data_IF_070567208812
#
_entry.id   IF_070567208812
#
_cell.length_a   1.000
_cell.length_b   1.000
_cell.length_c   1.000
_cell.angle_alpha   90.00
_cell.angle_beta   90.00
_cell.angle_gamma   90.00
#
_symmetry.space_group_name_H-M   'P 1'
#
loop_
_entity.id
_entity.type
_entity.pdbx_description
1 polymer ?
#
# COMPACT_ATOMS: atom_id res chain seq x y z
N UNK A 1 22.91 -19.96 4.58
CA UNK A 1 21.68 -21.64 3.97
C UNK A 1 21.45 -21.10 2.86
N UNK A 2 21.43 -22.05 1.80
CA UNK A 2 20.07 -21.98 0.43
C UNK A 2 19.02 -22.28 1.06
N UNK A 3 18.41 -22.11 0.88
CA UNK A 3 16.67 -22.73 1.01
C UNK A 3 16.24 -23.56 -0.05
N UNK A 4 17.23 -22.95 -1.36
CA UNK A 4 16.74 -24.08 -2.62
C UNK A 4 18.35 -23.79 -3.08
N UNK A 5 18.50 -25.41 -3.66
CA UNK A 5 19.05 -25.51 -4.32
C UNK A 5 19.54 -24.79 -5.59
N UNK A 6 20.69 -24.38 -6.70
CA UNK A 6 20.70 -24.08 -7.76
C UNK A 6 19.47 -24.04 -8.65
N UNK A 7 18.93 -22.87 -8.80
CA UNK A 7 17.41 -22.38 -9.54
C UNK A 7 18.43 -22.32 -11.00
N UNK A 8 17.48 -22.57 -11.90
CA UNK A 8 17.89 -21.97 -13.82
C UNK A 8 16.73 -21.59 -13.85
N UNK A 9 15.33 -20.19 -13.78
CA UNK A 9 14.77 -20.11 -14.17
C UNK A 9 14.76 -18.89 -15.15
N UNK A 10 14.30 -19.09 -16.29
CA UNK A 10 14.21 -17.65 -17.21
C UNK A 10 12.94 -16.84 -16.69
N UNK A 11 13.92 -15.88 -16.35
CA UNK A 11 13.13 -14.74 -15.88
C UNK A 11 13.10 -13.59 -16.66
N UNK A 12 13.61 -13.42 -17.35
CA UNK A 12 13.77 -12.18 -18.20
C UNK A 12 12.71 -12.68 -19.57
N UNK A 13 13.20 -13.34 -19.83
CA UNK A 13 12.08 -14.17 -21.46
C UNK A 13 10.65 -14.09 -20.81
N UNK A 14 10.40 -14.18 -19.24
CA UNK A 14 8.21 -13.90 -19.28
C UNK A 14 8.65 -12.32 -18.82
N UNK A 15 9.43 -11.12 -18.84
CA UNK A 15 8.97 -10.05 -18.58
C UNK A 15 7.94 -9.77 -19.26
N UNK A 16 7.52 -9.61 -20.46
CA UNK A 16 6.55 -9.17 -21.38
C UNK A 16 4.76 -9.51 -20.61
N UNK A 17 5.24 -10.93 -20.66
CA UNK A 17 3.81 -11.58 -19.52
C UNK A 17 3.35 -10.31 -18.20
N UNK A 18 4.34 -10.71 -17.27
CA UNK A 18 4.14 -9.36 -16.06
C UNK A 18 4.68 -8.07 -15.95
N UNK A 19 4.68 -7.51 -17.71
CA UNK A 19 4.45 -6.28 -18.14
C UNK A 19 2.65 -5.98 -18.10
N UNK A 20 2.17 -7.24 -18.84
CA UNK A 20 0.89 -7.19 -19.38
C UNK A 20 -0.34 -7.45 -18.08
N UNK A 21 0.58 -8.43 -16.93
CA UNK A 21 0.00 -8.41 -15.83
C UNK A 21 -0.20 -7.26 -14.99
N UNK A 22 0.79 -6.85 -14.91
CA UNK A 22 1.00 -5.41 -14.09
C UNK A 22 0.43 -4.09 -14.52
N UNK A 23 0.15 -4.18 -15.88
CA UNK A 23 -0.92 -3.10 -16.54
C UNK A 23 -1.94 -3.41 -16.23
N UNK A 24 -2.57 -4.75 -16.25
CA UNK A 24 -4.19 -4.74 -16.07
C UNK A 24 -4.37 -4.34 -14.53
N UNK A 25 -3.36 -4.70 -13.86
CA UNK A 25 -3.65 -4.73 -12.42
C UNK A 25 -3.91 -2.76 -12.39
N UNK A 26 -2.69 -2.20 -12.49
CA UNK A 26 -2.96 -0.80 -12.43
C UNK A 26 -4.48 -0.12 -13.09
N UNK A 27 -4.46 -0.57 -14.34
CA UNK A 27 -5.50 -0.33 -15.11
C UNK A 27 -6.88 -0.21 -13.85
N UNK A 28 -6.89 -1.63 -14.05
CA UNK A 28 -8.57 -2.01 -13.04
C UNK A 28 -8.31 -1.24 -11.93
N UNK A 29 -6.87 -0.99 -11.09
CA UNK A 29 -7.62 -0.40 -9.77
C UNK A 29 -7.53 1.38 -10.06
N UNK A 30 -6.69 1.71 -11.21
CA UNK A 30 -6.89 3.13 -11.85
C UNK A 30 -8.82 3.79 -12.47
N UNK A 31 -9.10 2.54 -12.53
CA UNK A 31 -10.63 2.56 -13.04
C UNK A 31 -11.29 2.40 -11.64
N UNK A 32 -11.20 1.54 -10.64
CA UNK A 32 -11.62 1.54 -9.44
C UNK A 32 -11.38 3.31 -8.64
N UNK A 33 -10.27 3.33 -8.47
CA UNK A 33 -10.05 4.84 -7.97
C UNK A 33 -10.56 6.15 -8.44
N UNK A 34 -11.47 6.13 -9.92
CA UNK A 34 -11.90 6.98 -10.88
C UNK A 34 -13.26 6.82 -10.51
N UNK A 35 -14.05 5.36 -10.22
CA UNK A 35 -15.32 5.49 -9.68
C UNK A 35 -15.77 5.46 -8.81
N UNK A 36 -14.92 4.94 -7.80
CA UNK A 36 -14.95 5.06 -6.08
C UNK A 36 -15.00 6.15 -5.40
N UNK A 37 -13.64 6.91 -6.26
CA UNK A 37 -12.93 7.67 -5.13
C UNK A 37 -12.01 7.82 -4.21
N UNK A 38 -11.58 8.28 -3.23
CA UNK A 38 -10.40 7.73 -2.29
C UNK A 38 -10.63 8.43 -1.12
N UNK A 39 -11.06 7.18 -0.45
CA UNK A 39 -11.85 6.95 1.36
C UNK A 39 -10.53 7.80 2.36
N UNK A 40 -10.93 9.02 2.09
CA UNK A 40 -10.02 9.40 3.35
C UNK A 40 -10.59 9.97 4.62
N UNK A 41 -9.48 9.33 5.70
CA UNK A 41 -9.82 9.07 6.86
C UNK A 41 -9.85 11.01 7.78
N UNK A 42 -10.30 10.81 9.08
CA UNK A 42 -10.52 11.74 9.37
C UNK A 42 -9.30 12.68 9.75
N UNK A 43 -8.44 12.17 9.80
CA UNK A 43 -6.94 12.46 10.32
C UNK A 43 -6.63 13.53 9.16
N UNK A 44 -7.38 13.69 7.56
CA UNK A 44 -7.26 14.27 6.86
C UNK A 44 -8.45 15.67 6.36
N UNK A 45 -9.45 14.65 6.78
CA UNK A 45 -11.07 15.56 6.41
C UNK A 45 -11.02 16.04 7.90
N UNK A 46 -10.85 15.79 8.88
CA UNK A 46 -11.39 16.56 10.32
C UNK A 46 -12.67 16.08 10.57
N UNK A 47 -13.01 15.78 11.98
CA UNK A 47 -14.51 15.30 12.60
C UNK A 47 -14.48 15.03 13.52
N UNK A 48 -15.10 13.83 13.65
CA UNK A 48 -15.55 12.85 14.79
C UNK A 48 -15.46 11.42 14.22
N UNK A 49 -14.95 10.31 14.61
CA UNK A 49 -15.07 8.96 14.28
C UNK A 49 -15.28 8.34 15.55
N UNK A 50 -15.92 7.21 16.19
CA UNK A 50 -16.08 6.49 16.74
C UNK A 50 -16.53 5.23 16.55
N UNK A 51 -16.00 4.14 17.07
CA UNK A 51 -16.30 2.83 16.84
C UNK A 51 -16.78 1.99 18.02
N UNK A 52 -18.31 1.73 17.89
CA UNK A 52 -19.20 0.63 18.67
C UNK A 52 -19.17 -0.58 18.75
N UNK A 53 -19.15 -1.39 19.35
CA UNK A 53 -19.38 -2.68 19.56
C UNK A 53 -20.59 -3.21 20.75
N UNK A 54 -21.86 -3.31 19.84
CA UNK A 54 -22.87 -3.91 20.30
C UNK A 54 -22.69 -5.66 20.88
N UNK A 55 -23.80 -5.52 21.91
CA UNK A 55 -23.66 -7.43 22.10
C UNK A 55 -24.25 -8.18 20.80
N UNK A 56 -25.06 -7.69 20.18
CA UNK A 56 -25.61 -8.69 19.06
C UNK A 56 -25.67 -7.42 17.62
N UNK A 57 -25.45 -8.04 16.75
CA UNK A 57 -25.15 -7.74 15.84
C UNK A 57 -26.75 -6.68 15.40
N UNK A 58 -26.22 -4.85 14.62
CA UNK A 58 -27.42 -4.17 14.52
C UNK A 58 -27.49 -4.06 12.79
N UNK A 59 -28.65 -3.47 12.30
CA UNK A 59 -28.90 -3.28 10.83
C UNK A 59 -28.25 -1.65 10.83
N UNK A 60 -27.55 -1.12 9.95
CA UNK A 60 -27.22 0.16 10.07
C UNK A 60 -28.12 0.71 9.51
N UNK A 61 -29.19 0.98 9.10
CA UNK A 61 -30.15 1.24 8.90
C UNK A 61 -30.96 2.14 9.74
N UNK A 62 -30.99 1.64 11.01
CA UNK A 62 -31.70 1.75 11.98
C UNK A 62 -30.70 2.76 13.08
N UNK A 63 -29.47 2.39 12.66
CA UNK A 63 -27.98 3.07 13.47
C UNK A 63 -28.63 4.76 12.65
N UNK A 64 -28.67 4.72 11.59
CA UNK A 64 -28.90 5.97 10.44
C UNK A 64 -30.01 6.53 10.92
N UNK A 65 -30.76 5.76 11.21
CA UNK A 65 -32.31 6.89 12.03
C UNK A 65 -31.73 6.87 13.74
N UNK A 66 -30.79 6.55 14.09
CA UNK A 66 -30.37 7.28 15.41
C UNK A 66 -29.85 8.12 15.12
N UNK A 67 -29.18 8.51 14.12
CA UNK A 67 -28.30 9.45 13.96
C UNK A 67 -28.79 11.03 13.60
N UNK A 68 -29.91 10.27 12.67
CA UNK A 68 -30.71 11.42 12.54
C UNK A 68 -31.53 12.04 13.17
N UNK A 69 -31.81 11.15 13.60
CA UNK A 69 -32.80 12.09 15.58
C UNK A 69 -31.84 13.07 16.39
N UNK A 70 -30.47 12.33 16.47
CA UNK A 70 -29.69 13.46 17.36
C UNK A 70 -29.28 14.35 16.02
N UNK A 71 -29.37 14.81 15.46
CA UNK A 71 -29.32 15.86 14.46
C UNK A 71 -27.23 15.64 13.62
N UNK A 72 -27.05 14.70 13.66
CA UNK A 72 -26.05 13.99 12.82
C UNK A 72 -26.49 12.55 11.54
N UNK A 73 -26.99 13.66 10.30
CA UNK A 73 -27.90 12.25 9.36
C UNK A 73 -27.06 12.56 8.66
N UNK A 74 -26.14 13.39 8.52
CA UNK A 74 -24.98 13.43 7.37
C UNK A 74 -23.93 12.31 7.36
N UNK A 75 -23.87 12.06 9.08
CA UNK A 75 -22.77 10.24 9.62
C UNK A 75 -22.85 9.69 8.24
N UNK A 76 -21.37 9.01 7.95
CA UNK A 76 -20.68 8.20 7.33
C UNK A 76 -20.90 6.94 8.25
N UNK A 77 -22.15 5.99 8.03
CA UNK A 77 -21.76 4.75 9.21
C UNK A 77 -21.63 3.66 7.94
N UNK A 78 -21.04 2.47 8.63
CA UNK A 78 -20.29 1.73 7.78
C UNK A 78 -20.29 0.29 9.17
N UNK A 79 -20.44 -1.03 8.31
CA UNK A 79 -20.07 -2.11 9.60
C UNK A 79 -18.34 -2.06 9.60
N UNK A 80 -17.85 -2.28 10.54
CA UNK A 80 -16.33 -2.32 10.70
C UNK A 80 -16.27 -3.64 11.39
N UNK A 81 -15.79 -4.62 9.96
CA UNK A 81 -15.11 -5.89 10.27
C UNK A 81 -15.82 -7.08 10.68
N UNK A 82 -16.32 -6.91 12.10
CA UNK A 82 -17.60 -7.86 12.87
C UNK A 82 -18.82 -6.69 12.47
N UNK A 83 -20.01 -7.95 12.35
CA UNK A 83 -21.20 -7.36 12.50
C UNK A 83 -21.62 -6.40 13.36
N UNK A 84 -21.20 -6.37 14.75
CA UNK A 84 -21.54 -6.25 15.80
C UNK A 84 -20.89 -4.92 16.28
N UNK A 85 -19.85 -4.31 15.07
CA UNK A 85 -19.34 -3.26 15.12
C UNK A 85 -19.48 -2.07 13.83
N UNK A 86 -20.40 -1.10 14.38
CA UNK A 86 -20.11 -0.37 13.63
C UNK A 86 -19.66 1.59 14.18
N UNK A 87 -18.83 1.23 12.65
CA UNK A 87 -18.25 2.85 12.32
C UNK A 87 -19.13 3.70 12.11
N UNK A 88 -19.28 5.21 12.96
CA UNK A 88 -19.98 6.48 13.08
C UNK A 88 -18.73 7.42 12.68
N UNK A 89 -18.82 8.23 11.69
CA UNK A 89 -17.76 9.24 11.13
C UNK A 89 -18.98 10.45 11.25
N UNK A 90 -18.18 11.55 11.19
CA UNK A 90 -19.05 13.41 11.34
C UNK A 90 -17.81 13.99 11.20
N UNK A 91 -18.49 14.74 10.15
CA UNK A 91 -17.72 16.10 10.10
C UNK A 91 -18.46 16.88 10.96
N UNK A 92 -19.24 17.02 12.16
CA UNK A 92 -19.50 17.72 13.04
C UNK A 92 -18.25 18.00 13.78
N UNK A 93 -18.46 18.89 14.22
CA UNK A 93 -17.07 19.23 15.62
C UNK A 93 -17.99 20.22 16.33
N UNK A 94 -17.87 19.65 17.93
CA UNK A 94 -18.46 19.94 18.72
C UNK A 94 -17.53 20.89 20.08
N UNK A 95 -17.81 21.69 21.07
CA UNK A 95 -16.58 21.97 21.54
C UNK A 95 -16.56 20.58 22.84
N UNK A 96 -15.47 20.15 23.23
CA UNK A 96 -14.85 19.10 23.96
C UNK A 96 -15.38 17.18 23.32
N UNK A 97 -16.46 16.59 23.99
CA UNK A 97 -16.79 15.41 24.02
C UNK A 97 -18.26 15.37 23.38
N UNK A 98 -19.16 16.52 22.67
CA UNK A 98 -20.24 16.83 22.77
C UNK A 98 -21.06 15.67 22.17
N UNK A 99 -19.94 16.13 20.93
CA UNK A 99 -20.30 14.83 19.52
C UNK A 99 -20.68 13.67 19.74
N UNK A 100 -19.46 13.10 20.27
CA UNK A 100 -19.94 11.96 20.89
C UNK A 100 -20.52 11.17 21.83
N UNK A 101 -20.95 12.16 22.81
CA UNK A 101 -21.92 11.69 23.83
C UNK A 101 -23.48 12.34 23.20
N UNK A 102 -23.73 12.59 21.98
CA UNK A 102 -24.93 12.85 21.13
C UNK A 102 -24.98 11.41 20.71
N UNK A 103 -23.61 10.77 19.72
CA UNK A 103 -24.10 9.83 19.17
C UNK A 103 -24.24 8.45 20.19
N UNK A 104 -23.79 8.64 21.19
CA UNK A 104 -23.87 7.87 22.27
C UNK A 104 -25.62 7.22 22.68
N UNK A 105 -26.07 8.73 22.84
CA UNK A 105 -27.33 9.10 23.53
C UNK A 105 -27.70 8.79 22.53
N UNK A 106 -27.85 8.88 21.26
CA UNK A 106 -28.97 8.43 20.15
C UNK A 106 -28.74 6.86 20.24
N UNK A 107 -27.55 6.22 20.24
CA UNK A 107 -27.46 4.49 20.32
C UNK A 107 -28.33 4.08 21.86
N UNK A 108 -28.43 4.85 22.33
CA UNK A 108 -28.61 4.35 23.74
C UNK A 108 -30.61 3.76 23.82
N UNK A 109 -30.67 5.60 22.99
CA UNK A 109 -32.22 5.97 22.41
C UNK A 109 -32.64 4.84 22.36
N UNK A 110 -32.32 4.16 20.92
CA UNK A 110 -33.04 3.28 19.67
C UNK A 110 -32.56 1.89 20.20
N UNK A 111 -31.70 1.80 20.87
CA UNK A 111 -30.97 -0.40 21.30
C UNK A 111 -30.48 -0.03 22.68
N UNK A 112 -32.03 0.36 23.59
CA UNK A 112 -31.87 0.38 24.66
C UNK A 112 -31.70 -1.49 25.65
N UNK A 113 -32.10 -2.58 25.04
CA UNK A 113 -31.79 -3.26 24.92
C UNK A 113 -30.55 -3.95 24.41
N UNK A 114 -29.68 -3.62 23.64
CA UNK A 114 -28.60 -4.39 22.86
C UNK A 114 -27.37 -3.11 23.51
N UNK A 115 -26.90 -3.00 24.32
CA UNK A 115 -25.84 -2.31 25.28
C UNK A 115 -24.85 -2.56 24.14
N UNK A 116 -23.52 -1.58 24.11
CA UNK A 116 -22.16 -1.51 23.50
C UNK A 116 -21.63 -0.64 24.16
N UNK A 117 -20.38 -1.04 24.08
CA UNK A 117 -19.19 -0.46 24.26
C UNK A 117 -18.48 0.33 23.12
N UNK A 118 -17.63 1.44 23.73
CA UNK A 118 -16.95 2.30 22.27
C UNK A 118 -15.45 1.77 22.55
N UNK A 119 -15.27 1.38 21.24
CA UNK A 119 -13.66 0.81 21.21
C UNK A 119 -12.59 1.63 20.57
N UNK A 120 -13.47 2.59 19.59
CA UNK A 120 -12.33 3.69 19.40
C UNK A 120 -13.08 5.38 19.44
N UNK A 121 -12.38 6.31 19.46
CA UNK A 121 -13.32 7.44 19.39
C UNK A 121 -12.35 8.84 19.50
N UNK A 122 -11.89 8.62 18.49
CA UNK A 122 -11.04 10.07 17.33
C UNK A 122 -12.04 11.44 17.03
N UNK A 123 -11.29 12.49 17.00
CA UNK A 123 -11.57 13.89 17.31
C UNK A 123 -10.24 14.19 16.69
N UNK A 124 -10.38 15.13 15.24
CA UNK A 124 -9.66 16.22 14.72
C UNK A 124 -10.04 17.46 13.93
N UNK A 125 -9.87 18.33 14.52
CA UNK A 125 -10.21 19.76 14.24
C UNK A 125 -9.62 19.91 12.72
N UNK A 126 -10.18 20.38 11.93
CA UNK A 126 -10.06 21.08 10.03
C UNK A 126 -9.13 21.57 10.09
N UNK A 127 -8.64 22.13 11.23
CA UNK A 127 -7.04 22.85 11.15
C UNK A 127 -6.00 21.84 11.15
N UNK A 128 -6.19 21.03 11.96
CA UNK A 128 -5.16 20.06 11.78
C UNK A 128 -5.34 18.93 10.71
N UNK A 129 -6.38 18.59 10.45
CA UNK A 129 -6.34 17.82 9.83
C UNK A 129 -6.02 18.11 7.78
N UNK A 130 -6.00 19.69 8.00
CA UNK A 130 -5.68 20.38 6.67
C UNK A 130 -3.98 20.04 7.02
N UNK A 131 -3.43 20.72 8.00
CA UNK A 131 -1.94 20.37 8.26
C UNK A 131 -1.44 18.65 8.61
N UNK A 132 -2.06 18.14 8.79
CA UNK A 132 -1.74 16.76 8.59
C UNK A 132 -1.59 16.24 6.43
N UNK A 133 -2.76 16.83 6.00
CA UNK A 133 -2.82 16.53 4.84
C UNK A 133 -2.18 17.04 3.92
N UNK A 134 -1.28 18.45 4.93
CA UNK A 134 -0.40 18.65 3.86
C UNK A 134 0.79 18.07 3.95
N UNK A 135 1.34 18.09 5.21
CA UNK A 135 2.09 17.22 5.66
C UNK A 135 2.75 15.52 5.61
N UNK A 136 1.66 15.08 4.85
CA UNK A 136 1.63 13.71 4.84
C UNK A 136 2.18 13.96 2.93
N UNK A 137 1.54 14.89 2.26
CA UNK A 137 1.93 15.03 1.02
C UNK A 137 3.55 15.38 0.50
N UNK A 138 4.21 16.42 1.56
CA UNK A 138 5.43 16.80 1.80
C UNK A 138 6.32 15.29 2.06
N UNK A 139 5.73 15.04 2.97
CA UNK A 139 6.23 13.51 3.62
C UNK A 139 6.65 12.19 2.21
N UNK A 140 5.65 11.94 1.61
CA UNK A 140 5.50 11.28 0.63
C UNK A 140 6.85 11.68 -0.27
N UNK A 141 6.52 12.96 -0.89
CA UNK A 141 7.26 13.88 -2.27
C UNK A 141 8.88 14.10 -1.59
N UNK A 142 8.96 13.92 -0.30
CA UNK A 142 10.63 14.07 0.27
C UNK A 142 10.96 13.14 0.57
N UNK A 143 10.35 11.74 0.44
CA UNK A 143 11.03 10.40 0.74
C UNK A 143 11.24 9.68 -1.13
N UNK A 144 10.44 10.25 -1.67
CA UNK A 144 10.60 9.62 -3.01
C UNK A 144 11.56 10.41 -3.65
N UNK A 145 11.81 11.66 -3.82
CA UNK A 145 12.86 12.53 -4.02
C UNK A 145 14.32 11.98 -3.00
N UNK A 146 14.30 11.69 -1.48
CA UNK A 146 15.43 11.05 -0.90
C UNK A 146 15.63 9.66 -1.78
N UNK A 147 14.95 9.19 -2.32
CA UNK A 147 15.23 7.63 -2.25
C UNK A 147 15.64 7.79 -4.17
N UNK A 148 14.88 8.27 -4.90
CA UNK A 148 15.71 9.25 -6.02
C UNK A 148 17.24 9.06 -5.72
N UNK A 149 17.59 10.53 -5.23
CA UNK A 149 18.57 10.60 -5.28
C UNK A 149 19.95 9.91 -4.43
N UNK A 150 19.46 9.03 -3.25
CA UNK A 150 19.96 7.78 -3.07
C UNK A 150 20.41 6.81 -4.22
N UNK A 151 19.08 6.24 -4.69
CA UNK A 151 19.56 5.27 -6.11
C UNK A 151 20.77 6.09 -7.01
N UNK A 152 20.33 7.49 -7.76
CA UNK A 152 21.15 7.57 -8.45
C UNK A 152 22.74 7.54 -8.14
N UNK A 153 22.83 8.18 -6.88
CA UNK A 153 24.44 8.61 -6.27
C UNK A 153 24.89 6.66 -6.34
N UNK A 154 23.69 5.88 -5.90
CA UNK A 154 24.31 4.72 -5.69
C UNK A 154 24.82 3.78 -7.10
N UNK A 155 23.29 4.65 -7.97
CA UNK A 155 23.46 3.25 -9.23
C UNK A 155 23.85 3.92 -10.67
N UNK A 156 24.46 3.07 -11.61
CA UNK A 156 24.23 3.96 -12.97
C UNK A 156 22.96 4.23 -13.13
N UNK A 157 22.93 5.40 -14.13
CA UNK A 157 21.84 5.87 -14.57
C UNK A 157 20.54 4.97 -15.18
N UNK A 158 20.80 3.67 -15.80
CA UNK A 158 20.37 3.13 -16.33
C UNK A 158 18.99 1.98 -15.18
N UNK A 159 20.16 1.60 -14.31
CA UNK A 159 19.49 0.88 -13.15
C UNK A 159 19.11 1.92 -12.07
N UNK A 160 18.71 3.04 -12.02
CA UNK A 160 18.11 3.77 -11.37
C UNK A 160 17.19 4.00 -12.01
N UNK A 161 16.64 4.65 -13.42
CA UNK A 161 15.51 4.88 -13.78
C UNK A 161 14.74 3.52 -13.96
N UNK A 162 15.23 1.99 -13.73
CA UNK A 162 14.64 0.66 -13.36
C UNK A 162 14.31 0.73 -11.92
N UNK A 163 14.65 1.40 -10.72
CA UNK A 163 14.22 1.22 -9.35
C UNK A 163 13.56 2.03 -9.43
N UNK A 164 13.51 3.52 -10.03
CA UNK A 164 12.42 4.28 -9.77
C UNK A 164 10.90 3.87 -10.71
N UNK A 165 10.70 3.11 -11.69
CA UNK A 165 9.89 2.87 -12.05
C UNK A 165 9.40 1.44 -11.71
N UNK A 166 10.01 0.74 -11.24
CA UNK A 166 9.79 -0.53 -9.74
C UNK A 166 8.67 0.38 -9.09
N UNK A 167 9.15 1.58 -8.19
CA UNK A 167 8.68 2.01 -6.94
C UNK A 167 7.79 2.61 -7.32
N UNK A 168 7.65 3.33 -8.91
CA UNK A 168 6.11 4.03 -9.13
C UNK A 168 4.86 2.60 -8.99
N UNK A 169 5.28 2.01 -9.81
CA UNK A 169 4.27 0.49 -10.10
C UNK A 169 4.44 -0.01 -8.76
N UNK A 170 4.93 0.00 -7.83
CA UNK A 170 4.89 -0.90 -6.26
C UNK A 170 3.26 0.22 -5.81
N UNK A 171 3.44 1.14 -5.96
CA UNK A 171 2.68 2.42 -5.09
C UNK A 171 1.47 2.12 -6.11
N UNK A 172 0.90 1.99 -7.30
CA UNK A 172 0.41 2.69 -8.28
C UNK A 172 -0.32 1.14 -7.98
N UNK A 173 0.35 -0.16 -7.87
CA UNK A 173 -0.57 -1.41 -7.89
C UNK A 173 -1.05 -1.48 -6.10
N UNK A 174 -0.08 -1.17 -5.26
CA UNK A 174 -0.96 -0.90 -3.77
C UNK A 174 -2.20 0.16 -3.82
N UNK A 175 -2.12 1.08 -3.71
CA UNK A 175 -3.32 2.02 -4.31
C UNK A 175 -4.13 1.35 -4.84
N UNK A 176 -4.33 0.94 -6.32
CA UNK A 176 -5.46 0.31 -7.10
C UNK A 176 -6.38 -1.03 -6.28
N UNK A 177 -5.18 -1.50 -5.51
CA UNK A 177 -5.67 -3.14 -4.88
C UNK A 177 -6.52 -2.25 -3.47
N UNK A 178 -5.91 -1.45 -3.01
CA UNK A 178 -6.56 -0.66 -1.49
C UNK A 178 -7.86 -0.07 -2.61
N UNK A 179 -7.87 0.85 -3.02
CA UNK A 179 -9.53 1.28 -3.65
C UNK A 179 -10.72 0.00 -3.98
N UNK A 180 -9.83 -0.94 -4.71
CA UNK A 180 -10.47 -2.41 -5.48
C UNK A 180 -11.38 -3.06 -3.92
N UNK A 181 -10.43 -3.34 -2.91
CA UNK A 181 -11.10 -4.07 -1.75
C UNK A 181 -11.70 -3.09 -0.21
N UNK A 182 -11.51 -1.35 -1.06
CA UNK A 182 -11.73 -0.81 0.03
C UNK A 182 -13.77 -1.04 0.44
N UNK A 183 -14.48 -0.99 1.24
CA UNK A 183 -15.69 -1.55 0.83
C UNK A 183 -16.15 -2.46 1.73
N UNK A 184 -14.78 -3.82 1.58
CA UNK A 184 -14.57 -4.95 1.95
C UNK A 184 -14.13 -5.13 2.67
N UNK A 185 -12.98 -4.41 3.04
CA UNK A 185 -11.72 -4.54 4.53
C UNK A 185 -12.00 -3.23 5.12
N UNK A 186 -12.82 -2.16 4.63
CA UNK A 186 -12.90 -0.63 5.47
C UNK A 186 -10.90 -0.07 5.42
N UNK A 187 -10.43 0.11 3.80
CA UNK A 187 -9.47 0.55 3.70
C UNK A 187 -9.23 1.60 3.48
N UNK A 188 -9.49 2.31 4.18
CA UNK A 188 -9.05 4.23 4.45
C UNK A 188 -7.69 4.84 4.20
N UNK A 189 -8.08 6.05 3.54
CA UNK A 189 -6.45 6.60 3.61
C UNK A 189 -6.33 7.89 4.94
N UNK A 190 -5.88 7.04 5.72
CA UNK A 190 -5.31 7.80 7.42
C UNK A 190 -3.84 7.74 6.96
N UNK A 191 -3.56 8.31 8.44
CA UNK A 191 -2.18 8.71 8.33
C UNK A 191 -1.21 7.52 9.25
N UNK A 192 -2.16 6.23 9.38
CA UNK A 192 -1.14 5.07 9.16
C UNK A 192 -1.20 4.33 7.92
N UNK A 193 -2.01 4.36 7.22
CA UNK A 193 -1.91 4.07 5.44
C UNK A 193 -0.36 4.71 4.78
N UNK A 194 -0.58 6.16 4.69
CA UNK A 194 0.32 6.56 4.54
C UNK A 194 1.73 6.42 5.14
N UNK A 195 2.16 6.02 6.42
CA UNK A 195 2.75 5.39 6.91
C UNK A 195 3.92 3.97 6.51
N UNK A 196 2.15 3.45 5.88
CA UNK A 196 2.43 2.22 5.28
C UNK A 196 3.10 2.44 4.12
N UNK A 197 2.84 3.13 2.60
CA UNK A 197 2.88 3.44 1.81
C UNK A 197 4.72 3.54 1.65
N UNK A 198 5.03 4.67 2.53
CA UNK A 198 6.45 5.02 2.98
C UNK A 198 7.17 4.15 2.99
N UNK A 199 6.77 2.96 4.18
CA UNK A 199 7.53 1.52 4.64
C UNK A 199 7.62 1.08 3.28
N UNK A 200 6.58 0.70 2.55
CA UNK A 200 6.63 0.07 1.46
C UNK A 200 7.91 0.02 0.18
N UNK A 201 7.95 1.61 -0.32
CA UNK A 201 8.80 2.23 -0.74
C UNK A 201 10.19 2.10 -0.12
N UNK A 202 10.37 1.93 1.17
CA UNK A 202 11.95 1.31 1.57
C UNK A 202 12.04 0.08 1.45
N UNK A 203 10.95 -0.43 1.67
CA UNK A 203 11.47 -2.13 1.40
C UNK A 203 11.44 -2.34 0.20
N UNK A 204 10.71 -2.24 -1.00
CA UNK A 204 10.60 -2.32 -1.77
C UNK A 204 12.14 -2.38 -2.70
N UNK A 205 12.65 -0.83 -2.69
CA UNK A 205 13.81 -0.39 -2.70
C UNK A 205 15.23 -1.48 -2.23
N UNK A 206 14.61 -2.08 -1.47
CA UNK A 206 16.25 -2.73 -0.67
C UNK A 206 16.51 -4.03 -1.84
N UNK A 207 15.04 -5.04 -1.99
CA UNK A 207 15.30 -5.81 -2.61
C UNK A 207 16.18 -5.75 -4.31
N UNK A 208 15.51 -4.78 -4.67
CA UNK A 208 15.68 -4.16 -6.26
C UNK A 208 17.60 -3.82 -5.90
N UNK A 209 17.99 -2.95 -4.81
CA UNK A 209 19.53 -2.90 -4.54
C UNK A 209 19.66 -3.87 -4.44
N UNK A 210 19.31 -5.49 -3.42
CA UNK A 210 20.08 -6.68 -3.62
C UNK A 210 20.62 -7.40 -5.20
N UNK A 211 19.71 -7.06 -5.87
CA UNK A 211 19.21 -7.42 -7.21
C UNK A 211 20.25 -6.61 -8.26
N UNK A 212 20.90 -5.54 -8.35
CA UNK A 212 21.12 -4.46 -9.14
C UNK A 212 23.21 -4.80 -8.28
N UNK A 213 22.94 -5.13 -7.31
CA UNK A 213 24.43 -5.09 -6.88
C UNK A 213 25.46 -6.43 -7.20
N UNK A 214 24.04 -7.02 -7.44
CA UNK A 214 24.49 -9.19 -7.61
C UNK A 214 25.15 -8.95 -9.58
N UNK A 215 24.05 -7.92 -9.99
CA UNK A 215 24.14 -7.78 -11.97
C UNK A 215 25.42 -6.98 -12.06
N UNK A 216 25.61 -5.81 -10.98
CA UNK A 216 26.87 -5.21 -11.58
C UNK A 216 28.20 -6.12 -10.94
N UNK A 217 28.10 -6.79 -9.37
CA UNK A 217 29.37 -7.82 -9.24
C UNK A 217 29.27 -8.94 -10.32
N UNK A 218 28.72 -9.49 -11.02
CA UNK A 218 28.52 -10.30 -12.03
C UNK A 218 28.85 -10.19 -13.77
N UNK A 219 28.39 -9.04 -13.82
CA UNK A 219 29.17 -8.06 -15.23
C UNK A 219 30.60 -7.25 -14.83
N UNK A 220 30.91 -7.76 -14.01
CA UNK A 220 32.68 -7.46 -13.72
C UNK A 220 33.32 -9.13 -13.78
N UNK A 221 32.93 -9.93 -13.71
CA UNK A 221 33.07 -11.41 -13.92
C UNK A 221 32.61 -11.88 -14.71
N UNK A 222 31.80 -11.97 -15.61
CA UNK A 222 31.62 -12.34 -16.49
C UNK A 222 31.33 -11.64 -17.92
N UNK A 223 32.84 -10.79 -18.70
CA UNK A 223 32.73 -9.75 -19.65
C UNK A 223 32.02 -9.95 -20.50
N UNK A 224 31.94 -11.48 -21.44
CA UNK A 224 31.73 -11.84 -22.30
C UNK A 224 29.95 -12.25 -22.36
N UNK A 225 29.56 -12.54 -21.24
CA UNK A 225 28.25 -13.12 -21.19
C UNK A 225 26.87 -12.04 -21.81
N UNK A 226 25.64 -12.43 -22.47
CA UNK A 226 25.22 -11.23 -22.82
C UNK A 226 23.94 -11.29 -21.46
N UNK A 227 23.71 -9.74 -21.58
CA UNK A 227 23.24 -9.40 -20.60
C UNK A 227 21.72 -9.74 -20.04
N UNK A 228 21.16 -10.45 -21.23
CA UNK A 228 19.83 -11.11 -20.84
C UNK A 228 20.20 -12.30 -20.05
N UNK A 229 21.30 -13.01 -20.43
CA UNK A 229 21.57 -14.24 -19.55
C UNK A 229 22.46 -13.89 -17.80
N UNK A 230 23.04 -12.75 -17.86
CA UNK A 230 23.67 -12.03 -17.24
C UNK A 230 22.92 -11.94 -15.86
N UNK A 231 21.73 -11.28 -16.30
CA UNK A 231 20.43 -11.23 -15.77
C UNK A 231 19.52 -11.75 -14.70
N UNK A 232 19.46 -12.93 -15.81
CA UNK A 232 19.01 -14.35 -15.53
C UNK A 232 19.61 -14.96 -14.10
N UNK A 233 21.06 -14.92 -14.92
CA UNK A 233 22.17 -15.57 -13.23
C UNK A 233 21.60 -14.88 -12.51
N UNK A 234 22.33 -13.94 -12.19
CA UNK A 234 21.79 -12.88 -11.18
C UNK A 234 20.61 -13.00 -10.18
N UNK A 235 19.64 -13.17 -11.14
CA UNK A 235 18.45 -13.12 -10.25
C UNK A 235 18.23 -14.50 -9.30
N UNK A 236 18.74 -15.78 -10.10
CA UNK A 236 18.49 -16.82 -9.60
C UNK A 236 19.62 -17.14 -8.76
N UNK A 237 20.70 -15.95 -8.39
CA UNK A 237 21.84 -16.30 -7.31
C UNK A 237 21.31 -15.79 -6.36
N UNK A 238 20.35 -14.59 -6.45
CA UNK A 238 19.84 -13.88 -5.72
C UNK A 238 18.44 -14.41 -4.68
N UNK A 239 17.90 -14.90 -5.49
CA UNK A 239 15.98 -15.54 -5.31
C UNK A 239 15.96 -15.97 -3.73
N UNK A 240 16.97 -17.07 -3.70
CA UNK A 240 16.81 -17.44 -2.01
C UNK A 240 16.77 -16.10 -0.94
N UNK A 241 17.72 -15.15 -0.81
CA UNK A 241 17.42 -14.42 -0.08
C UNK A 241 16.32 -13.29 -0.26
N UNK A 242 16.06 -13.05 -1.62
CA UNK A 242 14.55 -12.31 -1.38
C UNK A 242 14.06 -13.33 -1.18
N UNK A 243 13.41 -14.35 -1.21
CA UNK A 243 12.29 -14.85 -0.80
C UNK A 243 12.37 -15.25 0.79
N UNK A 244 13.74 -15.59 1.50
CA UNK A 244 14.02 -15.18 2.75
C UNK A 244 13.17 -14.01 3.29
N UNK A 245 14.05 -12.97 2.76
CA UNK A 245 13.62 -11.17 3.92
C UNK A 245 12.23 -10.72 3.17
N UNK A 246 11.54 -11.12 1.74
CA UNK A 246 10.21 -11.08 1.97
C UNK A 246 9.44 -11.87 2.24
N UNK A 247 10.02 -12.72 2.29
CA UNK A 247 8.83 -14.09 3.12
C UNK A 247 8.31 -13.90 4.51
N UNK A 248 9.58 -13.86 5.36
CA UNK A 248 9.44 -13.35 7.10
C UNK A 248 9.13 -11.95 7.00
N UNK A 249 9.26 -10.79 6.66
CA UNK A 249 7.96 -9.87 6.66
C UNK A 249 7.17 -9.85 6.47
N UNK A 250 6.51 -10.76 4.92
CA UNK A 250 5.08 -11.22 4.76
C UNK A 250 3.98 -12.20 5.87
N UNK A 251 4.94 -13.13 6.55
CA UNK A 251 4.58 -13.83 7.49
C UNK A 251 4.21 -12.91 8.27
N UNK A 252 4.71 -12.21 9.35
CA UNK A 252 4.06 -11.22 10.17
C UNK A 252 3.49 -9.99 9.60
N UNK A 253 3.56 -9.76 8.37
CA UNK A 253 1.94 -8.61 7.86
C UNK A 253 1.05 -9.39 8.01
N UNK A 254 1.12 -10.84 7.32
CA UNK A 254 -0.22 -11.53 7.07
C UNK A 254 -0.71 -11.80 8.76
N UNK A 255 -0.15 -12.27 9.98
CA UNK A 255 -0.18 -12.36 10.99
C UNK A 255 -0.85 -10.89 11.60
N UNK A 256 -0.46 -10.05 11.25
CA UNK A 256 -0.96 -8.63 11.29
C UNK A 256 -1.85 -8.06 11.07
N UNK A 257 -2.10 -8.87 9.59
CA UNK A 257 -4.01 -8.32 8.93
C UNK A 257 -4.61 -9.21 9.48
N UNK A 258 -4.69 -10.46 10.11
CA UNK A 258 -5.46 -11.65 10.09
C UNK A 258 -5.80 -11.35 11.57
N UNK A 259 -5.34 -11.01 12.75
CA UNK A 259 -5.20 -10.59 14.24
C UNK A 259 -4.90 -9.24 14.65
N UNK A 260 -4.01 -8.55 14.19
CA UNK A 260 -4.11 -6.94 14.24
C UNK A 260 -5.16 -6.08 14.45
N UNK A 261 -6.38 -6.58 14.16
CA UNK A 261 -7.70 -5.59 14.37
C UNK A 261 -7.87 -4.82 13.80
N UNK A 262 -9.11 -4.15 13.59
CA UNK A 262 -9.62 -3.29 12.24
C UNK A 262 -8.93 -2.36 11.72
N UNK A 263 -8.27 -1.46 13.18
CA UNK A 263 -7.29 -0.31 13.47
C UNK A 263 -6.24 -0.78 12.45
N UNK A 264 -5.32 -1.84 12.68
CA UNK A 264 -4.67 -1.98 12.00
C UNK A 264 -4.74 -2.57 10.33
N UNK A 265 -5.65 -2.62 10.23
CA UNK A 265 -6.02 -3.46 8.81
C UNK A 265 -5.50 -2.41 7.20
N UNK A 266 -5.67 -1.60 7.45
CA UNK A 266 -5.79 -0.41 6.03
C UNK A 266 -4.00 -0.98 5.92
N UNK A 267 -3.33 -0.22 7.29
CA UNK A 267 -1.83 -0.31 7.00
C UNK A 267 -1.53 -1.84 7.07
N UNK A 268 -1.72 -3.14 7.44
CA UNK A 268 -1.08 -3.95 7.35
C UNK A 268 -1.30 -4.93 5.87
N UNK A 269 -2.72 -4.77 5.14
CA UNK A 269 -3.20 -4.68 3.74
C UNK A 269 -2.36 -4.36 2.77
N UNK A 270 -1.63 -2.78 3.11
CA UNK A 270 -1.33 -2.36 2.30
C UNK A 270 0.34 -2.56 2.39
N UNK A 271 0.65 -2.90 3.33
CA UNK A 271 2.38 -3.02 3.38
C UNK A 271 2.09 -5.00 2.75
N UNK A 272 1.63 -5.66 3.14
CA UNK A 272 1.28 -7.03 2.68
C UNK A 272 0.69 -7.20 1.10
N UNK A 273 0.35 -6.18 0.46
CA UNK A 273 -0.02 -6.23 -0.69
C UNK A 273 1.50 -5.65 -1.73
N UNK A 274 2.25 -4.63 -0.55
CA UNK A 274 3.47 -4.15 -1.02
C UNK A 274 4.26 -4.36 -0.61
N UNK A 275 4.69 -5.89 -0.32
CA UNK A 275 5.85 -6.59 0.04
C UNK A 275 5.39 -7.62 -1.12
N UNK A 276 4.50 -8.49 -1.71
CA UNK A 276 4.31 -9.09 -2.73
C UNK A 276 4.61 -8.39 -3.66
N UNK A 277 4.20 -7.12 -4.18
CA UNK A 277 4.30 -6.38 -5.21
C UNK A 277 5.87 -6.28 -5.87
N UNK A 278 6.38 -5.54 -4.35
CA UNK A 278 8.04 -5.14 -4.35
C UNK A 278 8.78 -6.28 -4.50
N UNK A 279 8.27 -7.62 -4.01
CA UNK A 279 9.01 -8.82 -4.54
C UNK A 279 9.12 -8.65 -5.79
N UNK A 280 8.19 -9.20 -6.59
CA UNK A 280 8.02 -9.49 -8.04
C UNK A 280 8.33 -8.16 -8.92
N UNK A 281 8.44 -7.10 -8.42
CA UNK A 281 8.30 -5.77 -9.35
C UNK A 281 10.35 -5.35 -9.54
N UNK A 282 11.06 -5.94 -8.60
CA UNK A 282 12.39 -5.56 -8.34
C UNK A 282 12.78 -7.24 -9.45
N UNK A 283 12.12 -8.12 -9.61
CA UNK A 283 12.56 -8.87 -10.96
C UNK A 283 12.04 -8.57 -11.99
N UNK A 284 10.75 -8.47 -11.92
CA UNK A 284 10.13 -8.28 -13.31
C UNK A 284 9.87 -6.64 -14.21
N UNK A 285 10.25 -5.79 -13.19
CA UNK A 285 10.16 -4.16 -13.68
C UNK A 285 10.96 -3.68 -13.69
N UNK A 286 11.91 -3.76 -12.86
CA UNK A 286 12.94 -3.00 -12.49
C UNK A 286 14.59 -3.43 -13.31
N UNK A 287 14.86 -5.09 -13.19
CA UNK A 287 15.41 -5.89 -14.07
C UNK A 287 15.37 -5.67 -15.38
N UNK A 288 13.52 -5.72 -15.92
CA UNK A 288 13.25 -5.49 -17.47
C UNK A 288 13.42 -3.85 -17.97
N UNK A 289 12.95 -3.02 -17.34
CA UNK A 289 13.24 -1.91 -17.49
C UNK A 289 14.64 -1.17 -18.06
N UNK A 290 15.56 -2.03 -16.90
CA UNK A 290 17.03 -1.54 -17.24
C UNK A 290 17.92 -2.42 -18.65
N UNK A 291 17.49 -3.70 -18.85
CA UNK A 291 17.44 -4.31 -19.93
C UNK A 291 17.33 -3.80 -21.10
N UNK A 292 15.88 -3.44 -21.16
CA UNK A 292 14.89 -2.87 -22.20
C UNK A 292 15.88 -1.30 -22.70
N UNK A 293 15.89 -0.94 -22.00
CA UNK A 293 17.09 0.38 -22.06
C UNK A 293 18.18 0.21 -22.59
N UNK A 294 19.27 -1.03 -22.49
CA UNK A 294 20.56 -0.57 -22.81
C UNK A 294 20.24 -2.20 -23.93
N UNK A 295 18.92 -2.83 -24.43
CA UNK A 295 19.11 -3.26 -25.87
C UNK A 295 18.58 -2.23 -27.05
N UNK A 296 17.66 -1.62 -26.31
CA UNK A 296 17.25 -0.55 -27.42
C UNK A 296 18.60 0.97 -27.51
N UNK A 297 19.44 0.29 -27.09
CA UNK A 297 20.60 1.93 -26.53
C UNK A 297 21.57 0.88 -27.94
N UNK A 298 21.59 -0.03 -28.04
CA UNK A 298 22.82 -0.72 -28.65
C UNK A 298 21.72 -0.72 -30.23
N UNK A 299 20.51 -0.79 -30.19
CA UNK A 299 19.65 -1.10 -31.77
C UNK A 299 19.88 0.07 -31.99
N UNK A 300 19.74 1.52 -31.44
CA UNK A 300 20.29 2.60 -32.12
C UNK A 300 21.36 2.97 -32.55
N UNK A 301 22.90 2.39 -31.58
CA UNK A 301 24.10 2.49 -32.20
C UNK A 301 24.04 1.66 -33.24
N UNK A 302 23.60 0.55 -33.50
CA UNK A 302 23.86 -0.08 -34.80
C UNK A 302 23.01 0.51 -36.25
N UNK A 303 22.01 1.24 -35.95
CA UNK A 303 20.93 1.77 -36.75
C UNK A 303 21.91 3.15 -37.52
N UNK A 304 22.84 4.00 -36.92
CA UNK A 304 23.43 4.98 -37.20
C UNK A 304 24.94 4.42 -37.83
N UNK A 305 25.90 3.38 -37.63
CA UNK A 305 26.91 2.56 -38.21
C UNK A 305 26.33 2.00 -39.60
#
# INVERSE_FOLDING_TARGET
>A
MRFFGKTNIDFMGKRRLWYTVSASVILIGMISLYIKGVDLGIDFLGGTEIVVQFQTPVPIGEVRTSMDRVGIGNAEIKSFGDPRNVLIRTALQGEGTTVGEKIRAGLMQVFPNNPFTVQKEDKIGPKIGAELRRDAVYAVIASLIAIWVYVWFRFKFIYGLGAVAALFHDVLVTLGLVSIFDGVLNLQIDQNMIAAFLTLVGLSVNDTVVIFDRIRENQKIFRSMPLLELMNKSLNETLSRTIITSGTVFVVLAVLLIFGGEVNQGFAFALTIGIITGTYSSIYIASAVALEWVERGKAKAKLID
#
